data_IF_179698293171
#
_entry.id   IF_179698293171
#
_cell.length_a   1.000
_cell.length_b   1.000
_cell.length_c   1.000
_cell.angle_alpha   90.00
_cell.angle_beta   90.00
_cell.angle_gamma   90.00
#
_symmetry.space_group_name_H-M   'P 1'
#
loop_
_entity.id
_entity.type
_entity.pdbx_description
1 polymer ?
#
# COMPACT_ATOMS: atom_id res chain seq x y z
N UNK A 1 9.65 6.45 4.10
CA UNK A 1 8.66 5.80 3.26
C UNK A 1 9.04 4.85 2.36
N UNK A 2 8.36 3.87 2.15
CA UNK A 2 8.75 2.43 2.11
C UNK A 2 7.29 1.77 1.02
N UNK A 3 7.87 1.12 0.18
CA UNK A 3 7.26 0.62 -1.07
C UNK A 3 7.09 -0.91 -1.26
N UNK A 4 6.22 -1.28 -1.57
CA UNK A 4 5.60 -3.15 -1.87
C UNK A 4 5.12 -2.77 -3.00
N UNK A 5 5.63 -4.20 -3.61
CA UNK A 5 5.00 -4.48 -5.14
C UNK A 5 5.18 -6.03 -5.42
N UNK A 6 4.43 -6.71 -5.10
CA UNK A 6 4.42 -8.26 -4.94
C UNK A 6 5.81 -8.54 -6.59
N UNK A 7 5.32 -7.80 -7.59
CA UNK A 7 5.69 -7.79 -9.33
C UNK A 7 7.05 -7.35 -9.13
N UNK A 8 7.26 -5.98 -8.78
CA UNK A 8 8.55 -5.48 -9.03
C UNK A 8 8.84 -5.13 -7.61
N UNK A 9 10.18 -5.69 -7.67
CA UNK A 9 11.45 -5.96 -6.33
C UNK A 9 11.81 -4.74 -5.96
N UNK A 10 12.18 -3.78 -7.40
CA UNK A 10 13.07 -2.76 -6.62
C UNK A 10 12.41 -1.94 -7.60
N UNK A 11 12.35 -0.74 -7.61
CA UNK A 11 11.63 0.38 -8.49
C UNK A 11 12.92 1.30 -9.47
N UNK A 12 13.14 0.63 -10.78
CA UNK A 12 14.11 1.05 -11.23
C UNK A 12 13.81 2.47 -11.60
N UNK A 13 14.55 3.39 -12.56
CA UNK A 13 14.65 4.71 -13.09
C UNK A 13 13.46 4.81 -13.96
N UNK A 14 12.57 5.73 -13.64
CA UNK A 14 11.42 6.06 -14.45
C UNK A 14 11.69 7.51 -15.21
N UNK A 15 10.76 7.95 -15.89
CA UNK A 15 11.35 9.30 -17.32
C UNK A 15 11.10 10.31 -16.29
N UNK A 16 11.40 10.66 -15.02
CA UNK A 16 11.17 11.73 -14.32
C UNK A 16 12.35 11.24 -13.23
N UNK A 17 11.80 10.25 -12.56
CA UNK A 17 12.21 10.03 -10.86
C UNK A 17 13.35 8.88 -11.04
N UNK A 18 14.41 8.57 -9.87
CA UNK A 18 14.61 7.69 -9.23
C UNK A 18 14.96 7.48 -8.08
N UNK A 19 13.48 6.75 -7.63
CA UNK A 19 13.34 6.73 -6.25
C UNK A 19 14.31 5.86 -5.87
N UNK A 20 15.12 4.78 -6.14
CA UNK A 20 15.90 3.71 -5.24
C UNK A 20 15.24 3.10 -4.43
N UNK A 21 14.11 2.68 -4.49
CA UNK A 21 13.37 2.04 -3.38
C UNK A 21 12.92 0.62 -3.70
N UNK A 22 13.28 -0.55 -2.69
CA UNK A 22 12.96 -1.74 -2.59
C UNK A 22 12.52 -2.15 -1.91
N UNK A 23 11.45 -3.00 -2.84
CA UNK A 23 10.07 -3.61 -2.09
C UNK A 23 10.14 -4.25 -0.67
N UNK A 24 9.27 -3.80 0.63
CA UNK A 24 9.50 -4.28 1.73
C UNK A 24 8.31 -5.26 1.85
N UNK A 25 8.63 -5.88 2.92
CA UNK A 25 7.65 -7.08 3.22
C UNK A 25 6.36 -6.59 3.82
N UNK A 26 4.99 -6.44 3.52
CA UNK A 26 3.62 -5.91 3.86
C UNK A 26 3.18 -7.07 5.11
N UNK A 27 3.97 -7.21 6.08
CA UNK A 27 3.00 -7.87 7.24
C UNK A 27 2.68 -7.14 8.55
N UNK A 28 1.84 -7.82 9.66
CA UNK A 28 1.41 -6.96 10.33
C UNK A 28 2.41 -6.00 11.43
N UNK A 29 3.70 -6.53 11.82
CA UNK A 29 4.05 -5.81 12.54
C UNK A 29 5.10 -4.59 11.73
N UNK A 30 5.08 -4.48 10.05
CA UNK A 30 5.36 -3.45 9.54
C UNK A 30 4.06 -2.55 9.21
N UNK A 31 3.29 -2.81 8.97
CA UNK A 31 2.09 -2.25 8.88
C UNK A 31 1.43 -1.32 10.46
N UNK A 32 1.53 -1.92 11.29
CA UNK A 32 1.29 -0.99 12.28
C UNK A 32 2.42 -0.16 12.62
N UNK A 33 3.77 -0.21 11.75
CA UNK A 33 4.45 0.63 12.43
C UNK A 33 4.46 2.04 11.18
N UNK A 34 3.98 2.01 10.54
CA UNK A 34 3.24 2.78 9.11
C UNK A 34 1.89 3.46 9.82
N UNK A 35 2.13 5.35 9.67
CA UNK A 35 0.86 6.18 10.45
C UNK A 35 -0.21 5.54 8.93
N UNK A 36 -0.19 5.41 7.53
CA UNK A 36 -0.98 5.45 6.48
C UNK A 36 -0.16 4.62 5.71
N UNK A 37 -1.53 4.11 4.88
CA UNK A 37 -1.11 3.02 3.82
C UNK A 37 -1.50 3.83 2.67
N UNK A 38 -0.69 3.92 1.59
CA UNK A 38 -1.72 4.12 0.03
C UNK A 38 -1.72 3.58 -0.83
N UNK A 39 -2.89 2.87 -1.46
CA UNK A 39 -3.29 1.99 -2.40
C UNK A 39 -2.86 2.76 -3.95
N UNK A 40 -1.94 2.63 -4.34
CA UNK A 40 -1.50 3.21 -5.70
C UNK A 40 -1.75 2.27 -6.58
N UNK A 41 -1.49 0.73 -6.83
CA UNK A 41 -2.42 -0.07 -7.55
C UNK A 41 -2.80 -1.01 -7.23
N UNK A 42 -3.81 -1.47 -8.11
CA UNK A 42 -5.05 -3.10 -7.55
C UNK A 42 -4.39 -3.95 -7.61
N UNK A 43 -3.37 -4.89 -7.40
CA UNK A 43 -2.56 -5.85 -7.20
C UNK A 43 -3.78 -7.23 -6.34
N UNK A 44 -4.46 -7.76 -7.42
CA UNK A 44 -5.25 -8.93 -6.91
C UNK A 44 -4.60 -10.09 -5.83
N UNK A 45 -3.88 -10.00 -5.89
CA UNK A 45 -2.89 -10.92 -5.05
C UNK A 45 -2.69 -10.41 -3.28
N UNK A 46 -3.24 -9.27 -3.19
CA UNK A 46 -3.17 -8.68 -1.56
C UNK A 46 -4.71 -8.96 -0.86
N UNK A 47 -4.67 -9.43 0.23
CA UNK A 47 -5.62 -9.55 1.02
C UNK A 47 -6.43 -8.68 1.85
N UNK A 48 -7.02 -7.64 0.94
CA UNK A 48 -7.40 -6.13 1.60
C UNK A 48 -8.24 -5.98 2.78
N UNK A 49 -8.84 -7.12 3.33
CA UNK A 49 -9.25 -7.00 4.88
C UNK A 49 -8.24 -7.21 5.49
N UNK A 50 -7.36 -7.45 5.09
CA UNK A 50 -6.18 -8.27 6.35
C UNK A 50 -5.40 -6.78 6.91
N UNK A 51 -5.68 -6.10 5.13
CA UNK A 51 -4.89 -4.71 5.22
C UNK A 51 -5.53 -3.62 5.84
N UNK A 52 -6.73 -3.63 5.83
CA UNK A 52 -7.87 -2.76 6.48
C UNK A 52 -8.14 -3.27 7.92
N UNK A 53 -7.61 -4.41 8.70
CA UNK A 53 -7.44 -4.48 9.94
C UNK A 53 -6.61 -3.54 10.37
N UNK A 54 -5.35 -3.83 10.48
CA UNK A 54 -3.82 -3.82 10.59
C UNK A 54 -3.41 -2.56 10.59
N UNK A 55 -3.93 -2.23 9.34
CA UNK A 55 -3.16 -0.48 8.94
C UNK A 55 -4.20 0.49 10.09
N UNK A 56 -3.06 1.52 10.21
CA UNK A 56 -4.01 2.84 10.95
C UNK A 56 -5.35 3.27 10.09
N UNK A 57 -4.41 3.89 9.30
CA UNK A 57 -5.04 4.59 8.30
C UNK A 57 -5.26 4.21 6.49
N UNK A 58 -5.94 4.11 5.85
CA UNK A 58 -5.68 3.88 4.11
C UNK A 58 -6.52 5.29 3.38
N UNK A 59 -5.39 5.45 2.28
CA UNK A 59 -6.06 5.67 1.30
C UNK A 59 -5.84 5.26 -0.15
N UNK A 60 -7.06 5.06 -0.51
CA UNK A 60 -7.43 4.05 -1.85
C UNK A 60 -7.74 4.95 -2.54
N UNK A 61 -6.99 5.27 -3.45
CA UNK A 61 -6.56 5.77 -4.97
C UNK A 61 -7.43 5.04 -6.23
N UNK A 62 -7.34 3.64 -5.67
CA UNK A 62 -8.03 2.62 -6.55
C UNK A 62 -9.50 2.46 -6.04
N UNK A 63 -9.70 2.73 -5.27
CA UNK A 63 -11.58 2.29 -4.83
C UNK A 63 -11.34 0.72 -4.70
N UNK A 64 -10.77 -0.24 -4.73
CA UNK A 64 -10.17 -1.33 -4.08
C UNK A 64 -11.22 -1.62 -2.54
N UNK A 65 -11.09 -0.79 -1.42
CA UNK A 65 -11.91 -1.32 -0.47
C UNK A 65 -13.18 -0.29 -0.44
N UNK A 66 -14.51 -1.12 -1.28
CA UNK A 66 -15.48 -0.75 -0.94
C UNK A 66 -16.56 -0.99 0.38
N UNK A 67 -15.88 -1.50 1.28
CA UNK A 67 -16.58 -0.85 2.42
C UNK A 67 -16.64 0.72 2.89
N UNK A 68 -17.70 0.94 3.46
CA UNK A 68 -17.40 2.24 4.35
C UNK A 68 -17.07 1.99 5.46
N UNK A 69 -15.66 2.52 5.82
CA UNK A 69 -14.87 2.55 6.77
C UNK A 69 -14.17 3.84 6.87
N UNK A 70 -14.13 3.93 8.54
CA UNK A 70 -13.84 4.94 9.01
C UNK A 70 -11.91 5.25 8.72
N UNK A 71 -11.45 3.99 8.88
CA UNK A 71 -10.07 4.35 8.61
C UNK A 71 -10.07 4.69 6.96
N UNK A 72 -10.74 4.76 6.07
CA UNK A 72 -10.87 4.41 4.78
C UNK A 72 -11.27 6.22 3.88
N UNK A 73 -9.94 6.89 2.88
CA UNK A 73 -9.91 8.11 2.61
C UNK A 73 -10.24 7.34 1.41
N UNK A 74 -10.91 7.72 0.45
CA UNK A 74 -11.25 7.78 -1.05
C UNK A 74 -10.51 9.07 -1.42
N UNK A 75 -9.37 9.09 -2.47
CA UNK A 75 -8.88 10.17 -3.33
C UNK A 75 -9.15 9.80 -4.50
#
# INVERSE_FOLDING_TARGET
>A
MDYNDPYIPSLSKTRHYNFNLSSVNLDESALKGYDCLLIITDHSCYDYEFLLEHAPLIVDTRGVIKKNHQKVIRA
#
